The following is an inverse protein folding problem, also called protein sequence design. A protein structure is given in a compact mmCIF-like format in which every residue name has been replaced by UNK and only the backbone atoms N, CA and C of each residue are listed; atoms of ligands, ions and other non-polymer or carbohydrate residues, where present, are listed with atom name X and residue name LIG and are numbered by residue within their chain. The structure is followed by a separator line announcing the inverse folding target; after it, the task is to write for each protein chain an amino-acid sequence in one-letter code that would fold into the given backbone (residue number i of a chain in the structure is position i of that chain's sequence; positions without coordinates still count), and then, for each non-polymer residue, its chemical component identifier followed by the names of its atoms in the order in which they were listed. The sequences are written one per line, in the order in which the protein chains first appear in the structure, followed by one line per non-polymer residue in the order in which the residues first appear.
data_IF_100690753218
#
_entry.id   IF_100690753218
#
_cell.length_a   1.000
_cell.length_b   1.000
_cell.length_c   1.000
_cell.angle_alpha   90.00
_cell.angle_beta   90.00
_cell.angle_gamma   90.00
#
_symmetry.space_group_name_H-M   'P 1'
#
loop_
_entity.id
_entity.type
_entity.pdbx_description
1 polymer ?
#
# COMPACT_ATOMS: atom_id res chain seq x y z
N UNK A 1 1.51 -12.51 23.83
CA UNK A 1 0.56 -13.38 22.45
C UNK A 1 -0.67 -13.60 22.91
N UNK A 2 -1.71 -13.22 22.72
CA UNK A 2 -2.61 -13.46 23.14
C UNK A 2 -3.78 -14.61 23.49
N UNK A 3 -3.05 -14.96 22.15
CA UNK A 3 -3.95 -16.66 21.64
C UNK A 3 -2.72 -17.18 22.59
N UNK A 4 -1.51 -17.21 22.17
CA UNK A 4 -0.42 -18.20 22.48
C UNK A 4 -0.55 -18.69 24.58
N UNK A 5 -1.16 -17.38 24.49
CA UNK A 5 -1.41 -17.36 26.50
C UNK A 5 -2.35 -18.20 26.38
N UNK A 6 -4.02 -18.05 25.72
CA UNK A 6 -5.05 -18.33 26.31
C UNK A 6 -5.05 -20.10 26.26
N UNK A 7 -3.65 -20.47 24.99
CA UNK A 7 -4.06 -22.00 24.60
C UNK A 7 -3.08 -22.62 25.26
N UNK A 8 -2.05 -22.03 26.31
CA UNK A 8 -0.55 -22.78 26.61
C UNK A 8 0.09 -23.13 25.71
N UNK A 9 0.01 -22.38 24.27
CA UNK A 9 0.70 -23.10 23.24
C UNK A 9 1.90 -22.49 22.78
N UNK A 10 3.04 -22.27 22.58
CA UNK A 10 4.33 -21.56 21.99
C UNK A 10 4.53 -21.83 20.91
N UNK A 11 4.63 -22.88 20.08
CA UNK A 11 4.00 -23.07 18.64
C UNK A 11 2.95 -22.23 17.89
N UNK A 12 3.46 -21.41 16.93
CA UNK A 12 2.71 -20.62 16.47
C UNK A 12 1.87 -21.23 15.22
N UNK A 13 2.10 -22.24 14.71
CA UNK A 13 1.89 -22.99 13.97
C UNK A 13 0.87 -23.85 13.78
N UNK A 14 0.31 -24.00 15.41
CA UNK A 14 -0.72 -25.15 15.54
C UNK A 14 -1.78 -23.95 16.17
N UNK A 15 -1.32 -22.87 16.20
CA UNK A 15 -2.74 -21.53 16.62
C UNK A 15 -3.75 -21.55 16.10
N UNK A 16 -3.79 -21.83 14.22
CA UNK A 16 -4.96 -21.50 13.76
C UNK A 16 -5.71 -22.90 14.23
N UNK A 17 -5.35 -24.37 14.17
CA UNK A 17 -5.91 -25.01 14.56
C UNK A 17 -6.71 -25.42 16.01
N UNK A 18 -6.17 -25.27 16.28
CA UNK A 18 -6.76 -24.50 17.94
C UNK A 18 -7.27 -23.63 18.03
N UNK A 19 -7.81 -22.29 17.43
CA UNK A 19 -8.47 -20.96 17.32
C UNK A 19 -9.72 -21.62 16.84
N UNK A 20 -9.30 -22.50 15.21
CA UNK A 20 -10.49 -23.42 14.86
C UNK A 20 -11.38 -24.52 15.73
N UNK A 21 -10.98 -24.93 15.99
CA UNK A 21 -11.14 -25.89 17.55
C UNK A 21 -12.29 -25.37 18.39
N UNK A 22 -11.74 -24.69 19.11
CA UNK A 22 -12.31 -23.63 20.07
C UNK A 22 -13.39 -22.89 19.48
N UNK A 23 -13.41 -22.27 18.50
CA UNK A 23 -14.93 -21.58 17.94
C UNK A 23 -15.69 -22.50 17.59
N UNK A 24 -14.94 -22.92 16.82
CA UNK A 24 -16.56 -23.76 15.73
C UNK A 24 -17.07 -25.28 16.76
N UNK A 25 -16.14 -25.57 18.14
CA UNK A 25 -16.80 -26.14 19.09
C UNK A 25 -17.48 -25.37 20.53
N UNK A 26 -17.47 -25.94 21.96
CA UNK A 26 -18.02 -26.21 22.92
C UNK A 26 -16.84 -25.05 23.44
N UNK A 27 -15.92 -24.66 23.50
CA UNK A 27 -14.80 -23.63 23.90
C UNK A 27 -14.92 -22.17 23.32
N UNK A 28 -15.85 -22.08 22.52
CA UNK A 28 -16.04 -20.46 21.97
C UNK A 28 -16.29 -19.37 22.29
N UNK A 29 -17.16 -19.49 23.54
CA UNK A 29 -17.70 -18.40 24.50
C UNK A 29 -16.83 -18.08 25.60
N UNK A 30 -15.99 -19.26 25.98
CA UNK A 30 -14.76 -18.80 26.59
C UNK A 30 -13.58 -18.29 26.03
N UNK A 31 -13.01 -18.78 24.86
CA UNK A 31 -12.20 -17.95 24.06
C UNK A 31 -12.84 -16.54 23.52
N UNK A 32 -13.98 -16.45 23.19
CA UNK A 32 -14.48 -14.78 22.86
C UNK A 32 -14.73 -14.12 24.19
N UNK A 33 -14.96 -14.58 25.28
CA UNK A 33 -14.53 -13.64 26.24
C UNK A 33 -13.50 -13.27 26.74
N UNK A 34 -12.67 -13.93 27.32
CA UNK A 34 -11.21 -14.07 27.06
C UNK A 34 -10.60 -12.80 25.97
N UNK A 35 -10.49 -13.13 24.92
CA UNK A 35 -10.41 -12.05 23.99
C UNK A 35 -10.70 -10.68 24.15
N UNK A 36 -12.09 -10.90 24.40
CA UNK A 36 -12.61 -9.42 24.70
C UNK A 36 -12.37 -8.50 26.09
N UNK A 37 -11.75 -9.03 26.90
CA UNK A 37 -11.07 -8.82 27.63
C UNK A 37 -9.22 -8.38 27.69
N UNK A 38 -9.10 -8.93 26.47
CA UNK A 38 -7.59 -8.53 26.69
C UNK A 38 -7.47 -7.72 25.10
N UNK A 39 -8.20 -7.70 24.28
CA UNK A 39 -8.56 -6.47 23.21
C UNK A 39 -8.90 -5.43 23.54
N UNK A 40 -9.09 -4.42 24.20
CA UNK A 40 -9.59 -3.20 24.51
C UNK A 40 -9.71 -2.08 23.45
N UNK A 41 -9.25 -2.53 22.21
CA UNK A 41 -9.52 -1.39 21.02
C UNK A 41 -10.87 -3.03 19.89
N UNK A 42 -11.92 -2.53 20.24
CA UNK A 42 -13.35 -3.19 19.51
C UNK A 42 -12.76 -2.96 17.81
N UNK A 43 -11.62 -1.63 17.59
CA UNK A 43 -11.65 -1.36 15.91
C UNK A 43 -10.36 -2.02 15.54
N UNK A 44 -9.27 -2.20 16.36
CA UNK A 44 -8.30 -2.40 15.81
C UNK A 44 -7.99 -3.83 15.81
N UNK A 45 -7.30 -4.56 15.22
CA UNK A 45 -6.64 -6.11 14.59
C UNK A 45 -6.09 -6.33 15.28
N UNK A 46 -6.61 -6.91 17.18
CA UNK A 46 -5.57 -6.89 17.71
C UNK A 46 -4.99 -8.72 17.60
N UNK A 47 -5.40 -9.46 17.11
CA UNK A 47 -5.24 -10.37 16.33
C UNK A 47 -4.27 -10.93 15.40
N UNK A 48 -3.90 -10.21 14.44
CA UNK A 48 -2.96 -9.47 13.48
C UNK A 48 -1.37 -10.05 13.98
N UNK A 49 -0.91 -9.77 15.44
CA UNK A 49 0.53 -9.97 15.74
C UNK A 49 0.41 -11.07 16.08
N UNK A 50 -0.31 -12.03 16.75
CA UNK A 50 -0.61 -13.35 17.15
C UNK A 50 0.13 -13.90 15.62
N UNK A 51 -0.81 -14.05 14.66
CA UNK A 51 -0.90 -14.42 13.45
C UNK A 51 0.78 -13.83 12.76
N UNK A 52 1.36 -12.79 12.75
CA UNK A 52 2.16 -12.37 12.32
C UNK A 52 3.43 -13.36 12.88
N UNK A 53 3.35 -13.32 14.07
CA UNK A 53 4.03 -14.54 15.05
C UNK A 53 4.40 -15.54 14.47
N UNK A 54 3.20 -16.73 14.01
CA UNK A 54 2.90 -17.96 13.28
C UNK A 54 4.27 -17.92 12.24
N UNK A 55 4.32 -16.92 11.12
CA UNK A 55 4.36 -16.71 10.12
C UNK A 55 6.30 -16.37 10.19
N UNK A 56 6.90 -16.77 11.58
CA UNK A 56 8.21 -16.51 11.80
C UNK A 56 9.32 -17.63 10.60
N UNK A 57 8.78 -17.85 9.45
CA UNK A 57 9.69 -18.46 8.11
C UNK A 57 9.25 -17.27 7.19
N UNK A 58 9.91 -16.45 7.29
CA UNK A 58 9.69 -15.35 6.38
C UNK A 58 10.07 -14.80 5.30
N UNK A 59 10.56 -16.38 4.55
CA UNK A 59 11.15 -16.17 3.19
C UNK A 59 10.06 -16.55 2.18
N UNK A 60 8.78 -17.47 2.32
CA UNK A 60 8.07 -17.58 1.55
C UNK A 60 6.50 -17.13 0.92
N UNK A 61 6.09 -15.93 2.09
CA UNK A 61 4.87 -15.59 1.84
C UNK A 61 4.83 -14.22 2.31
N UNK A 62 5.36 -13.19 1.50
CA UNK A 62 5.86 -11.66 1.72
C UNK A 62 4.65 -10.65 1.61
N UNK A 63 3.47 -11.63 2.15
CA UNK A 63 2.29 -10.83 2.65
C UNK A 63 2.45 -10.39 3.54
N UNK A 64 2.47 -8.79 3.50
CA UNK A 64 1.92 -8.01 5.14
C UNK A 64 0.74 -7.54 5.19
N UNK A 65 0.54 -7.56 6.58
CA UNK A 65 -0.64 -6.74 6.66
C UNK A 65 -0.65 -5.49 6.52
N UNK A 66 -2.16 -5.23 6.08
CA UNK A 66 -2.06 -3.45 6.30
C UNK A 66 -1.91 -2.82 7.21
N UNK A 67 -0.68 -1.56 7.12
CA UNK A 67 -0.84 -0.94 8.32
C UNK A 67 -1.60 0.26 8.54
N UNK A 68 -2.45 0.12 9.89
CA UNK A 68 -2.98 1.20 10.38
C UNK A 68 -3.32 3.05 10.04
N UNK A 69 -2.21 3.06 9.66
CA UNK A 69 -2.23 4.42 8.88
C UNK A 69 -3.21 4.47 7.22
N UNK A 70 -2.67 3.21 6.31
CA UNK A 70 -3.52 3.20 5.69
C UNK A 70 -4.80 2.78 5.56
N UNK A 71 -5.27 1.63 6.95
CA UNK A 71 -6.38 1.01 7.39
C UNK A 71 -7.75 2.16 7.55
N UNK A 72 -7.17 3.28 8.52
CA UNK A 72 -7.65 4.63 8.89
C UNK A 72 -7.89 5.27 7.66
N UNK A 73 -6.99 5.56 6.40
CA UNK A 73 -7.59 6.15 5.33
C UNK A 73 -8.42 5.92 4.37
N UNK A 74 -8.37 4.53 4.36
CA UNK A 74 -9.53 3.56 3.72
C UNK A 74 -11.06 3.74 4.62
N UNK A 75 -10.42 3.55 5.83
CA UNK A 75 -11.63 4.32 6.89
C UNK A 75 -12.24 5.18 6.37
N UNK A 76 -11.54 6.14 6.43
CA UNK A 76 -11.99 7.45 6.20
C UNK A 76 -12.37 8.15 4.65
N UNK A 77 -12.12 7.02 3.88
CA UNK A 77 -12.76 7.97 2.00
C UNK A 77 -13.68 6.78 1.49
N UNK A 78 -13.73 5.32 2.58
CA UNK A 78 -14.90 4.82 2.20
C UNK A 78 -16.16 5.17 2.73
N UNK A 79 -17.45 5.77 1.62
CA UNK A 79 -18.49 6.48 1.93
C UNK A 79 -19.36 5.63 2.81
N UNK A 80 -20.48 6.08 3.25
CA UNK A 80 -21.38 5.96 4.00
C UNK A 80 -22.29 4.39 3.01
N UNK A 81 -22.36 3.23 3.85
CA UNK A 81 -23.11 1.85 3.69
C UNK A 81 -23.46 0.97 4.72
N UNK A 82 -23.90 0.00 4.66
CA UNK A 82 -24.61 -1.22 5.47
C UNK A 82 -23.84 -2.68 5.14
N UNK A 83 -23.45 -2.52 3.75
CA UNK A 83 -23.43 -3.56 2.96
C UNK A 83 -22.04 -3.74 2.05
N UNK A 84 -20.71 -4.51 3.06
CA UNK A 84 -19.85 -4.01 2.95
C UNK A 84 -19.16 -5.97 2.01
N UNK A 85 -18.07 -5.30 1.56
CA UNK A 85 -17.16 -7.06 1.21
C UNK A 85 -15.76 -6.40 1.49
N UNK A 86 -14.79 -7.92 1.92
CA UNK A 86 -13.52 -7.21 2.15
C UNK A 86 -12.86 -8.77 1.07
N UNK A 87 -12.93 -8.54 -0.03
CA UNK A 87 -12.54 -10.07 -1.11
C UNK A 87 -11.11 -10.19 -0.98
N UNK A 88 -10.32 -9.92 -0.25
CA UNK A 88 -8.84 -9.96 0.64
C UNK A 88 -8.69 -9.88 1.50
N UNK A 89 -9.65 -10.66 2.75
CA UNK A 89 -9.53 -9.93 4.15
C UNK A 89 -8.60 -10.40 5.24
N UNK A 90 -7.32 -11.42 4.90
CA UNK A 90 -6.56 -11.49 5.93
C UNK A 90 -7.86 -11.91 7.00
N UNK A 91 -6.63 -11.27 8.12
CA UNK A 91 -7.64 -11.29 9.80
C UNK A 91 -8.74 -10.32 9.80
N UNK A 92 -8.70 -9.43 8.93
CA UNK A 92 -9.71 -8.68 8.97
C UNK A 92 -9.82 -7.00 9.28
N UNK A 93 -8.55 -6.84 9.45
CA UNK A 93 -7.99 -5.26 9.75
C UNK A 93 -8.64 -4.16 9.20
N UNK A 94 -8.68 -4.63 7.36
CA UNK A 94 -9.86 -3.31 6.95
C UNK A 94 -11.34 -3.55 7.26
N UNK A 95 -11.85 -4.74 7.06
CA UNK A 95 -13.46 -5.54 7.61
C UNK A 95 -13.52 -4.35 8.87
N UNK A 96 -12.62 -4.62 9.64
CA UNK A 96 -12.78 -4.05 11.06
C UNK A 96 -13.44 -2.55 11.32
N UNK A 97 -11.81 -2.02 10.87
CA UNK A 97 -12.07 -0.89 10.42
C UNK A 97 -13.12 -0.01 9.94
N UNK A 98 -13.83 -0.85 8.80
CA UNK A 98 -15.35 -0.21 8.34
C UNK A 98 -16.44 -0.76 9.22
N UNK A 99 -16.20 -1.85 9.96
CA UNK A 99 -17.36 -2.34 10.05
C UNK A 99 -18.03 -1.12 11.16
N UNK A 100 -18.62 -0.16 10.99
CA UNK A 100 -19.09 0.89 11.89
C UNK A 100 -19.58 1.02 13.12
N UNK A 101 -19.47 2.15 13.93
CA UNK A 101 -20.66 1.55 15.33
C UNK A 101 -22.40 1.63 15.18
N UNK A 102 -22.41 0.54 13.51
CA UNK A 102 -23.41 1.00 14.11
C UNK A 102 -24.88 -0.70 13.78
N UNK A 103 -25.54 -0.26 14.04
CA UNK A 103 -26.52 -2.05 14.52
C UNK A 103 -26.91 -2.55 13.67
N UNK A 104 -26.82 -2.09 12.04
CA UNK A 104 -27.69 -2.89 10.69
C UNK A 104 -26.68 -3.06 9.85
N UNK A 105 -24.97 -3.17 9.89
CA UNK A 105 -24.23 -3.38 9.33
C UNK A 105 -23.97 -4.88 9.06
N UNK A 106 -23.76 -5.35 7.31
CA UNK A 106 -23.47 -6.59 7.02
C UNK A 106 -22.07 -6.78 6.45
N UNK A 107 -21.57 -7.83 6.63
CA UNK A 107 -20.34 -7.86 6.19
C UNK A 107 -20.03 -9.95 5.12
N UNK A 108 -19.79 -9.61 3.51
CA UNK A 108 -19.22 -10.05 3.58
C UNK A 108 -17.36 -10.61 2.88
N UNK A 109 -16.46 -11.27 3.88
CA UNK A 109 -15.35 -11.60 3.50
C UNK A 109 -15.20 -12.59 2.68
N UNK A 110 -14.06 -12.92 2.09
CA UNK A 110 -13.24 -13.91 1.38
C UNK A 110 -11.93 -14.14 1.70
N UNK A 111 -11.41 -14.85 2.29
CA UNK A 111 -9.97 -15.43 2.58
C UNK A 111 -9.70 -16.47 1.82
N UNK A 112 -8.67 -17.12 1.28
CA UNK A 112 -7.99 -17.82 0.44
C UNK A 112 -7.25 -18.63 1.85
N UNK A 113 -6.35 -18.50 2.54
CA UNK A 113 -5.39 -18.98 3.24
C UNK A 113 -6.02 -19.67 4.57
N UNK A 114 -6.66 -21.01 4.48
CA UNK A 114 -7.53 -21.88 5.75
C UNK A 114 -6.68 -21.73 7.07
N UNK A 115 -5.63 -21.30 7.15
CA UNK A 115 -4.89 -20.48 8.43
C UNK A 115 -5.10 -19.40 9.30
N UNK A 116 -5.58 -18.67 7.67
CA UNK A 116 -6.16 -17.11 8.44
C UNK A 116 -7.56 -17.03 8.70
N UNK A 117 -8.30 -17.85 8.39
CA UNK A 117 -9.93 -17.56 8.48
C UNK A 117 -10.36 -17.85 9.43
N UNK A 118 -9.39 -18.68 10.96
CA UNK A 118 -10.04 -18.81 12.04
C UNK A 118 -9.56 -17.75 12.85
N UNK A 119 -8.98 -16.95 12.56
CA UNK A 119 -8.31 -15.07 13.17
C UNK A 119 -9.49 -14.29 12.80
N UNK A 120 -9.76 -14.54 11.24
CA UNK A 120 -10.86 -13.38 10.78
C UNK A 120 -12.11 -13.75 11.50
N UNK A 121 -12.64 -15.08 11.25
CA UNK A 121 -13.83 -15.45 11.92
C UNK A 121 -14.17 -15.36 13.84
N UNK A 122 -12.43 -14.92 14.37
CA UNK A 122 -12.83 -15.00 15.65
C UNK A 122 -12.58 -13.40 15.70
N UNK A 123 -12.43 -12.69 15.03
CA UNK A 123 -12.37 -11.06 14.98
C UNK A 123 -13.94 -10.73 14.63
N UNK A 124 -14.08 -11.16 13.95
CA UNK A 124 -15.54 -10.62 13.04
C UNK A 124 -16.62 -10.93 14.37
N UNK A 125 -16.98 -12.52 14.93
CA UNK A 125 -17.24 -12.89 16.26
C UNK A 125 -17.54 -12.17 17.27
N UNK A 126 -16.47 -11.47 17.57
CA UNK A 126 -15.83 -10.89 19.03
C UNK A 126 -16.20 -9.89 18.92
N UNK A 127 -16.71 -9.24 17.85
CA UNK A 127 -17.64 -7.91 17.32
C UNK A 127 -18.94 -7.98 17.11
N UNK A 128 -19.27 -9.09 17.02
CA UNK A 128 -21.15 -9.37 16.98
C UNK A 128 -21.58 -9.26 15.70
N UNK A 129 -20.40 -9.20 14.64
CA UNK A 129 -21.02 -9.10 13.13
C UNK A 129 -21.93 -10.04 12.88
N UNK A 130 -22.64 -9.69 11.56
CA UNK A 130 -23.78 -10.49 10.78
C UNK A 130 -22.85 -10.15 9.35
N UNK A 131 -23.10 -11.72 8.65
CA UNK A 131 -22.55 -11.97 7.24
C UNK A 131 -22.02 -13.28 6.99
N UNK A 132 -21.04 -13.42 6.33
CA UNK A 132 -20.84 -14.47 5.56
C UNK A 132 -18.95 -14.01 5.45
N UNK A 133 -18.69 -15.51 5.54
CA UNK A 133 -16.89 -15.65 5.53
C UNK A 133 -16.88 -16.89 4.55
N UNK A 134 -16.21 -16.65 3.73
CA UNK A 134 -15.50 -17.45 2.04
C UNK A 134 -14.05 -18.08 2.80
N UNK A 135 -14.22 -19.36 2.79
CA UNK A 135 -12.84 -19.83 2.59
C UNK A 135 -12.41 -19.98 1.08
N UNK A 136 -11.79 -19.30 0.45
CA UNK A 136 -12.36 -19.74 -1.12
C UNK A 136 -11.48 -19.00 -2.02
N UNK A 137 -10.79 -18.94 -3.45
CA UNK A 137 -10.95 -18.08 -4.58
C UNK A 137 -11.20 -16.89 -5.01
N UNK A 138 -10.97 -15.97 -4.15
CA UNK A 138 -11.97 -14.82 -5.53
C UNK A 138 -11.11 -14.85 -6.60
N UNK A 139 -10.64 -15.36 -7.10
CA UNK A 139 -10.32 -14.76 -8.63
C UNK A 139 -11.03 -15.93 -9.56
N UNK A 140 -11.46 -17.08 -8.89
CA UNK A 140 -12.02 -17.68 -9.43
C UNK A 140 -13.55 -18.33 -9.34
N UNK A 141 -14.06 -17.72 -8.27
CA UNK A 141 -15.29 -18.17 -7.34
C UNK A 141 -14.99 -19.31 -6.23
N UNK A 142 -14.29 -20.12 -6.33
CA UNK A 142 -14.02 -21.59 -6.09
C UNK A 142 -14.36 -20.83 -4.09
N UNK A 143 -15.42 -21.91 -3.91
CA UNK A 143 -15.55 -22.13 -2.74
C UNK A 143 -15.33 -23.29 -1.80
N UNK A 144 -14.17 -23.47 -0.65
CA UNK A 144 -14.22 -24.85 0.29
C UNK A 144 -14.93 -24.86 1.34
N UNK A 145 -14.63 -23.68 2.11
CA UNK A 145 -15.27 -23.67 3.29
C UNK A 145 -16.64 -21.93 3.65
N UNK A 146 -17.70 -22.41 3.81
CA UNK A 146 -18.68 -21.16 3.90
C UNK A 146 -19.03 -21.13 5.54
N UNK A 147 -18.96 -19.73 6.01
CA UNK A 147 -19.64 -19.81 7.59
C UNK A 147 -20.30 -18.66 7.47
N UNK A 148 -20.96 -18.70 7.69
CA UNK A 148 -22.30 -18.12 8.40
C UNK A 148 -22.39 -16.69 10.01
N UNK A 149 -22.01 -15.97 9.66
CA UNK A 149 -22.15 -15.04 11.32
C UNK A 149 -23.56 -14.55 11.41
N UNK A 150 -24.13 -14.93 12.67
CA UNK A 150 -25.55 -14.03 13.11
C UNK A 150 -25.11 -13.69 14.25
N UNK A 151 -25.74 -12.27 14.55
CA UNK A 151 -25.85 -11.70 15.65
C UNK A 151 -26.87 -12.94 17.18
N UNK A 152 -26.19 -12.33 18.05
CA UNK A 152 -26.31 -13.02 19.30
C UNK A 152 -26.79 -11.92 20.30
N UNK A 153 -26.53 -12.12 21.59
CA UNK A 153 -26.95 -11.41 22.69
C UNK A 153 -25.00 -10.54 23.01
N UNK A 154 -24.01 -11.21 22.84
CA UNK A 154 -22.67 -10.76 22.67
C UNK A 154 -21.82 -10.72 21.49
N UNK A 155 -21.55 -11.98 21.32
CA UNK A 155 -20.54 -12.14 20.40
C UNK A 155 -21.46 -12.77 18.96
N UNK A 156 -20.77 -13.01 17.98
CA UNK A 156 -22.04 -13.68 16.62
C UNK A 156 -22.28 -15.09 16.84
N UNK A 157 -22.40 -16.02 16.48
CA UNK A 157 -22.89 -17.11 16.45
C UNK A 157 -22.22 -17.26 14.87
N UNK A 158 -21.31 -18.45 14.63
CA UNK A 158 -20.57 -18.79 13.22
C UNK A 158 -20.93 -20.06 12.91
N UNK A 159 -22.09 -20.54 12.10
CA UNK A 159 -22.43 -21.81 11.52
C UNK A 159 -22.12 -22.43 10.25
N UNK A 160 -21.61 -23.35 10.16
CA UNK A 160 -20.48 -24.29 8.96
C UNK A 160 -21.77 -23.84 7.58
N UNK A 161 -22.27 -23.57 7.08
CA UNK A 161 -22.78 -23.59 5.75
C UNK A 161 -22.71 -24.07 4.64
N UNK A 162 -21.52 -25.57 4.49
CA UNK A 162 -20.69 -25.88 3.31
C UNK A 162 -22.25 -26.57 2.53
N UNK A 163 -23.31 -26.80 2.76
CA UNK A 163 -24.41 -27.56 2.53
C UNK A 163 -25.12 -26.07 1.39
N UNK A 164 -24.65 -25.25 1.60
CA UNK A 164 -25.45 -24.01 0.51
C UNK A 164 -24.37 -23.76 -0.25
N UNK A 165 -23.04 -23.89 -0.46
CA UNK A 165 -22.11 -23.68 -0.90
C UNK A 165 -22.70 -23.57 -2.64
N UNK A 166 -23.39 -24.66 -3.22
CA UNK A 166 -23.57 -25.21 -4.30
C UNK A 166 -24.42 -23.72 -4.64
N UNK A 167 -25.41 -23.24 -4.23
CA UNK A 167 -26.52 -22.40 -4.43
C UNK A 167 -26.49 -20.72 -3.82
N UNK A 168 -25.25 -20.59 -3.50
CA UNK A 168 -24.49 -19.63 -2.10
C UNK A 168 -24.07 -18.93 -3.95
N UNK A 169 -24.38 -17.04 -3.23
CA UNK A 169 -23.80 -16.60 -4.51
C UNK A 169 -23.57 -15.17 -3.67
N UNK A 170 -22.00 -14.55 -4.20
CA UNK A 170 -21.99 -13.36 -3.18
C UNK A 170 -22.73 -12.01 -2.99
N UNK A 171 -23.15 -11.75 -2.29
CA UNK A 171 -24.37 -10.79 -1.81
C UNK A 171 -23.58 -9.37 -2.64
N UNK A 172 -24.99 -8.94 -3.10
CA UNK A 172 -24.71 -7.42 -3.66
C UNK A 172 -24.46 -6.33 -2.63
N UNK A 173 -23.44 -5.92 -2.56
CA UNK A 173 -22.32 -4.85 -1.56
C UNK A 173 -22.55 -3.32 -2.05
N UNK A 174 -22.63 -2.50 -0.70
CA UNK A 174 -22.63 -1.04 -1.12
C UNK A 174 -20.85 -0.45 -1.65
N UNK A 175 -20.17 -1.15 -0.72
CA UNK A 175 -18.35 -0.95 -0.91
C UNK A 175 -17.65 -1.94 -0.97
N UNK A 176 -16.81 -2.50 -1.53
CA UNK A 176 -15.95 -3.15 -1.69
C UNK A 176 -14.50 -2.62 -1.37
N UNK A 177 -13.73 -3.58 -0.06
CA UNK A 177 -12.14 -3.06 0.08
C UNK A 177 -11.17 -4.44 0.21
N UNK A 178 -10.04 -4.08 -0.15
CA UNK A 178 -9.29 -5.04 -0.54
C UNK A 178 -7.75 -4.59 -0.44
N UNK A 179 -6.91 -5.02 0.26
CA UNK A 179 -5.47 -5.33 0.17
C UNK A 179 -5.18 -6.63 -0.75
N UNK A 180 -5.24 -7.03 -1.77
CA UNK A 180 -4.72 -8.53 -2.91
C UNK A 180 -3.20 -8.38 -2.75
N UNK A 181 -3.29 -9.48 -2.44
CA UNK A 181 -1.65 -10.31 -2.50
C UNK A 181 -0.75 -9.49 -3.88
N UNK A 182 -0.20 -8.51 -3.92
CA UNK A 182 0.30 -7.78 -5.20
C UNK A 182 0.71 -8.64 -6.28
N UNK A 183 0.47 -8.45 -7.29
CA UNK A 183 1.36 -8.76 -8.31
C UNK A 183 0.90 -10.54 -8.36
N UNK A 184 0.48 -11.51 -8.27
CA UNK A 184 0.46 -12.54 -8.13
C UNK A 184 0.14 -13.11 -9.33
N UNK A 185 1.03 -14.32 -9.43
CA UNK A 185 0.89 -14.82 -11.19
C UNK A 185 -0.16 -15.57 -11.06
N UNK A 186 -1.19 -16.15 -12.12
CA UNK A 186 -2.30 -16.92 -11.74
C UNK A 186 -2.57 -17.42 -13.43
N UNK A 187 -3.36 -18.02 -13.33
CA UNK A 187 -3.77 -18.59 -14.57
C UNK A 187 -5.25 -18.51 -14.67
N UNK A 188 -5.48 -17.23 -15.73
CA UNK A 188 -7.00 -16.87 -15.95
C UNK A 188 -7.75 -17.93 -15.91
N UNK A 189 -9.11 -17.82 -15.08
CA UNK A 189 -10.09 -18.51 -15.59
C UNK A 189 -11.44 -17.95 -15.90
N UNK A 190 -12.31 -18.46 -16.84
CA UNK A 190 -13.81 -18.01 -17.00
C UNK A 190 -14.35 -17.67 -15.52
N UNK A 191 -14.77 -16.01 -15.30
CA UNK A 191 -15.61 -15.48 -14.03
C UNK A 191 -16.31 -14.54 -14.61
N UNK A 192 -17.64 -14.83 -14.81
CA UNK A 192 -18.25 -13.28 -15.18
C UNK A 192 -18.09 -11.85 -15.39
N UNK A 193 -17.19 -11.98 -13.77
CA UNK A 193 -16.76 -10.43 -13.67
C UNK A 193 -15.83 -9.64 -14.61
N UNK A 194 -14.71 -10.91 -15.54
CA UNK A 194 -13.84 -10.59 -16.43
C UNK A 194 -14.58 -10.18 -17.38
N UNK A 195 -16.18 -10.20 -17.94
CA UNK A 195 -17.26 -10.13 -19.11
C UNK A 195 -16.67 -8.68 -19.77
N UNK A 196 -15.98 -8.75 -20.90
CA UNK A 196 -16.44 -7.36 -21.75
C UNK A 196 -14.43 -6.51 -21.36
N UNK A 197 -13.93 -7.11 -20.53
CA UNK A 197 -12.82 -6.60 -20.25
C UNK A 197 -11.48 -7.45 -21.43
N UNK A 198 -11.99 -8.23 -22.50
CA UNK A 198 -10.97 -8.65 -22.97
C UNK A 198 -10.21 -10.29 -22.51
N UNK A 199 -9.13 -10.49 -22.91
CA UNK A 199 -8.08 -11.28 -21.92
C UNK A 199 -7.79 -11.20 -20.97
N UNK A 200 -8.12 -11.87 -19.77
CA UNK A 200 -7.07 -11.11 -18.92
C UNK A 200 -5.88 -11.45 -18.50
N UNK A 201 -4.95 -10.28 -17.88
CA UNK A 201 -3.39 -10.69 -17.42
C UNK A 201 -3.41 -11.90 -16.57
N UNK A 202 -2.10 -12.03 -16.73
CA UNK A 202 -1.31 -13.68 -16.17
C UNK A 202 -0.65 -12.89 -14.79
N UNK A 203 -1.29 -11.96 -14.42
CA UNK A 203 -0.75 -10.87 -13.34
C UNK A 203 -2.26 -10.60 -12.45
N UNK A 204 -2.99 -10.88 -11.30
CA UNK A 204 -3.73 -10.79 -10.34
C UNK A 204 -4.14 -9.40 -10.43
N UNK A 205 -3.54 -8.29 -9.95
CA UNK A 205 -4.43 -7.36 -10.00
C UNK A 205 -5.36 -6.72 -10.17
N UNK A 206 -5.48 -6.34 -11.41
CA UNK A 206 -6.69 -6.10 -12.18
C UNK A 206 -8.34 -7.03 -12.22
N UNK A 207 -7.79 -8.37 -11.70
CA UNK A 207 -8.69 -9.53 -11.76
C UNK A 207 -9.52 -8.98 -10.37
N UNK A 208 -8.47 -9.38 -9.51
CA UNK A 208 -9.29 -8.48 -8.08
C UNK A 208 -10.48 -7.51 -8.45
N UNK A 209 -9.67 -6.51 -8.54
CA UNK A 209 -10.48 -5.54 -8.94
C UNK A 209 -11.71 -5.34 -9.52
N UNK A 210 -12.10 -6.27 -10.31
CA UNK A 210 -13.17 -6.60 -11.52
C UNK A 210 -13.96 -7.95 -10.74
N UNK A 211 -13.66 -8.66 -9.63
CA UNK A 211 -14.13 -9.36 -8.88
C UNK A 211 -15.02 -8.48 -8.26
N UNK A 212 -14.09 -7.10 -7.26
CA UNK A 212 -14.83 -6.31 -6.40
C UNK A 212 -16.32 -5.73 -7.46
N UNK A 213 -15.62 -4.78 -8.53
CA UNK A 213 -16.80 -4.51 -9.21
C UNK A 213 -17.89 -5.12 -9.62
N UNK A 214 -17.94 -6.70 -9.63
CA UNK A 214 -19.29 -7.40 -9.80
C UNK A 214 -20.30 -7.45 -8.88
N UNK A 215 -19.47 -7.10 -7.55
CA UNK A 215 -20.77 -7.06 -6.37
C UNK A 215 -21.10 -6.12 -5.23
N UNK A 216 -19.75 -5.06 -5.98
CA UNK A 216 -19.85 -3.52 -5.37
C UNK A 216 -20.21 -1.95 -6.34
N UNK A 217 -20.85 -1.66 -5.46
CA UNK A 217 -21.43 -0.11 -6.32
C UNK A 217 -20.03 0.70 -6.11
N UNK A 218 -18.82 -0.09 -5.06
CA UNK A 218 -17.85 0.90 -5.31
C UNK A 218 -16.89 0.19 -4.77
N UNK A 219 -15.53 0.50 -5.07
CA UNK A 219 -14.35 -0.79 -5.25
C UNK A 219 -13.46 0.63 -3.94
N UNK A 220 -12.33 0.07 -2.89
CA UNK A 220 -11.31 0.79 -2.89
C UNK A 220 -10.37 -0.79 -2.70
N UNK A 221 -9.42 -0.40 -3.80
CA UNK A 221 -7.96 -1.28 -3.58
C UNK A 221 -6.53 -0.53 -3.39
N UNK A 222 -6.23 -1.27 -2.88
CA UNK A 222 -4.94 -0.58 -2.20
C UNK A 222 -3.74 -1.80 -3.10
N UNK A 223 -3.29 -1.15 -4.09
CA UNK A 223 -2.44 -1.58 -4.92
C UNK A 223 -1.29 -1.18 -5.10
N UNK A 224 -0.28 -1.98 -5.88
CA UNK A 224 1.26 -1.39 -6.28
C UNK A 224 1.55 -0.08 -7.45
N UNK A 225 1.82 0.23 -7.25
CA UNK A 225 1.81 1.19 -8.38
C UNK A 225 2.43 1.22 -9.35
N UNK A 226 2.88 -0.28 -10.23
CA UNK A 226 2.92 -1.04 -11.00
C UNK A 226 1.56 -1.17 -11.90
N UNK A 227 0.27 -0.86 -11.01
CA UNK A 227 -0.59 -1.10 -12.09
C UNK A 227 -1.20 -0.57 -12.63
N UNK A 228 -0.74 1.25 -12.52
CA UNK A 228 -1.03 2.82 -12.57
C UNK A 228 -0.45 2.62 -14.03
N UNK A 229 0.50 1.68 -14.49
CA UNK A 229 1.39 2.11 -15.55
C UNK A 229 1.58 0.89 -16.73
N UNK A 230 1.26 -0.16 -16.21
CA UNK A 230 1.80 -1.50 -16.75
C UNK A 230 1.12 -1.65 -17.97
N UNK A 231 1.79 -1.98 -18.92
CA UNK A 231 0.86 -2.04 -19.98
C UNK A 231 0.42 -3.24 -20.91
N UNK A 232 0.25 -4.07 -22.10
CA UNK A 232 -0.06 -4.77 -22.49
C UNK A 232 -1.61 -4.85 -22.42
N UNK A 233 -1.74 -6.24 -21.78
CA UNK A 233 -2.91 -6.89 -21.52
C UNK A 233 -3.45 -6.09 -19.86
N UNK A 234 -2.98 -5.62 -19.00
CA UNK A 234 -3.29 -4.51 -18.09
C UNK A 234 -3.74 -3.06 -18.18
N UNK A 235 -2.96 -2.91 -19.19
CA UNK A 235 -3.46 -1.34 -20.34
C UNK A 235 -4.39 -1.80 -20.63
N UNK A 236 -4.89 -2.82 -21.41
CA UNK A 236 -6.02 -2.76 -22.15
C UNK A 236 -7.39 -2.62 -20.96
N UNK A 237 -7.18 -3.72 -20.02
CA UNK A 237 -8.06 -3.37 -18.94
C UNK A 237 -8.61 -1.89 -18.05
N UNK A 238 -7.27 -1.39 -17.93
CA UNK A 238 -7.19 -0.06 -17.29
C UNK A 238 -7.59 0.95 -18.15
N UNK A 239 -7.51 0.66 -19.33
CA UNK A 239 -7.90 1.80 -20.56
C UNK A 239 -9.92 1.48 -20.54
N UNK A 240 -10.25 0.24 -20.72
CA UNK A 240 -11.77 -0.08 -20.63
C UNK A 240 -12.33 0.36 -19.14
N UNK A 241 -11.60 -0.01 -17.89
CA UNK A 241 -12.38 0.99 -16.35
C UNK A 241 -12.33 2.65 -16.90
N UNK A 242 -10.95 2.96 -17.29
CA UNK A 242 -11.77 4.53 -17.82
C UNK A 242 -12.45 5.26 -18.33
N UNK A 243 -12.78 4.31 -19.84
CA UNK A 243 -13.83 4.71 -20.48
C UNK A 243 -14.95 4.42 -20.37
N UNK A 244 -15.38 3.83 -19.03
CA UNK A 244 -16.68 3.41 -19.04
C UNK A 244 -17.04 4.15 -17.32
N UNK A 245 -16.01 5.35 -17.31
CA UNK A 245 -16.00 5.82 -16.34
C UNK A 245 -16.19 5.77 -14.69
N UNK A 246 -15.35 4.31 -14.34
CA UNK A 246 -15.84 3.51 -13.20
C UNK A 246 -14.38 4.51 -12.13
N UNK A 247 -13.52 4.74 -12.75
CA UNK A 247 -12.27 5.06 -11.65
C UNK A 247 -12.41 6.77 -11.54
N UNK A 248 -12.71 6.65 -10.20
CA UNK A 248 -12.87 7.65 -9.21
C UNK A 248 -11.90 8.31 -9.05
N UNK A 249 -10.98 7.46 -8.19
CA UNK A 249 -9.82 8.24 -7.43
C UNK A 249 -8.80 7.44 -8.04
N UNK A 250 -7.23 8.30 -7.60
CA UNK A 250 -5.58 7.38 -8.17
C UNK A 250 -5.41 8.10 -6.73
N UNK A 251 -4.68 7.70 -5.45
CA UNK A 251 -4.43 8.04 -4.17
C UNK A 251 -2.63 7.56 -4.14
N UNK A 252 -1.94 8.21 -4.22
CA UNK A 252 -0.25 7.93 -4.13
C UNK A 252 -0.12 7.82 -2.35
N UNK A 253 0.40 7.12 -1.67
CA UNK A 253 1.16 6.79 -0.52
C UNK A 253 2.03 6.95 -0.18
N UNK A 254 2.89 7.11 1.18
CA UNK A 254 4.46 6.78 1.52
C UNK A 254 5.05 5.47 0.87
N UNK A 255 6.24 5.62 1.06
CA UNK A 255 6.60 4.13 0.46
C UNK A 255 7.24 3.79 1.85
N UNK A 256 7.47 2.52 2.25
CA UNK A 256 8.12 1.64 2.95
C UNK A 256 7.09 2.01 4.18
N UNK A 257 5.81 1.85 3.90
CA UNK A 257 4.55 1.74 5.14
C UNK A 257 4.45 0.30 5.27
N UNK A 258 4.75 -0.86 4.65
CA UNK A 258 4.52 -2.45 4.80
C UNK A 258 6.22 -2.63 5.59
N UNK A 259 5.74 -3.85 6.13
CA UNK A 259 6.83 -4.17 7.41
C UNK A 259 8.06 -4.54 6.95
N UNK A 260 7.72 -5.91 5.34
CA UNK A 260 8.64 -6.69 4.47
C UNK A 260 8.33 -6.02 3.29
N UNK A 261 8.18 -4.90 2.56
CA UNK A 261 7.97 -4.41 1.61
C UNK A 261 8.15 -2.85 1.06
N UNK A 262 9.02 -2.42 0.42
CA UNK A 262 9.33 -1.06 0.30
C UNK A 262 8.35 -0.47 -0.90
N UNK A 263 7.96 -1.76 -1.62
CA UNK A 263 7.13 -0.96 -2.56
C UNK A 263 6.28 0.28 -2.55
N UNK A 264 6.38 1.29 -3.21
CA UNK A 264 5.11 1.98 -2.76
C UNK A 264 3.81 1.59 -3.46
N UNK A 265 2.96 2.03 -2.64
CA UNK A 265 1.55 1.34 -2.77
C UNK A 265 0.69 2.71 -3.13
N UNK A 266 -0.61 2.56 -4.07
CA UNK A 266 -1.63 3.32 -4.29
C UNK A 266 -2.96 2.72 -3.83
N UNK A 267 -3.78 3.64 -3.47
CA UNK A 267 -5.58 3.27 -3.57
C UNK A 267 -5.75 3.58 -4.69
N UNK A 268 -6.64 2.92 -5.06
CA UNK A 268 -7.94 2.92 -6.80
C UNK A 268 -9.23 2.98 -5.87
N UNK A 269 -9.77 4.04 -6.48
CA UNK A 269 -11.18 4.19 -6.17
C UNK A 269 -12.06 3.74 -7.31
N UNK A 270 -12.90 2.62 -7.04
CA UNK A 270 -14.07 2.89 -8.53
C UNK A 270 -15.35 3.16 -7.73
N UNK A 271 -16.25 3.26 -8.52
CA UNK A 271 -17.59 4.23 -8.28
C UNK A 271 -18.05 3.88 -9.35
N UNK A 272 -19.21 2.94 -9.74
CA UNK A 272 -20.24 3.00 -10.57
C UNK A 272 -21.41 3.83 -10.26
N UNK A 273 -21.44 5.31 -9.08
CA UNK A 273 -22.30 5.96 -9.24
C UNK A 273 -21.75 7.14 -9.18
N UNK A 274 -20.52 7.81 -9.27
CA UNK A 274 -19.80 8.35 -9.63
C UNK A 274 -20.65 9.70 -10.64
N UNK A 275 -21.14 11.01 -10.52
CA UNK A 275 -21.44 11.94 -11.05
C UNK A 275 -20.83 13.23 -12.21
N UNK A 276 -19.33 12.77 -12.15
CA UNK A 276 -18.55 13.54 -12.73
C UNK A 276 -18.07 12.59 -13.72
N UNK A 277 -17.32 13.13 -14.99
CA UNK A 277 -16.09 12.11 -15.78
C UNK A 277 -15.00 12.45 -15.43
N UNK A 278 -14.46 13.18 -13.88
CA UNK A 278 -13.32 13.70 -13.31
C UNK A 278 -12.49 12.67 -12.87
N UNK A 279 -11.12 12.03 -12.90
CA UNK A 279 -10.36 11.36 -11.69
C UNK A 279 -9.94 12.01 -11.20
N UNK A 280 -9.72 12.25 -9.36
CA UNK A 280 -9.31 12.85 -8.38
C UNK A 280 -7.55 11.58 -8.86
N UNK A 281 -6.88 13.05 -8.83
CA UNK A 281 -5.01 12.46 -8.47
C UNK A 281 -4.69 13.25 -7.46
N UNK A 282 -4.13 12.22 -6.27
CA UNK A 282 -3.23 12.77 -5.06
C UNK A 282 -2.57 12.00 -4.68
N UNK A 283 -1.59 13.17 -4.48
CA UNK A 283 -0.09 12.38 -4.23
C UNK A 283 0.17 12.92 -2.77
N UNK A 284 0.14 11.76 -1.80
CA UNK A 284 0.48 11.76 -0.45
C UNK A 284 1.59 10.71 -0.08
N UNK A 285 2.38 10.78 -0.79
CA UNK A 285 3.35 10.22 -1.12
C UNK A 285 4.98 11.03 0.48
N UNK A 286 4.87 11.78 0.36
CA UNK A 286 5.60 13.09 1.17
C UNK A 286 4.78 12.72 2.80
N UNK A 287 3.66 12.78 2.90
CA UNK A 287 2.65 12.91 4.20
C UNK A 287 3.18 11.61 5.03
N UNK A 288 4.62 11.79 5.61
CA UNK A 288 4.55 10.81 6.43
C UNK A 288 5.59 10.95 7.50
N UNK A 289 5.98 10.48 8.32
CA UNK A 289 6.82 10.42 9.51
C UNK A 289 8.46 9.35 9.67
N UNK A 290 9.00 9.41 9.48
CA UNK A 290 9.64 7.89 9.82
C UNK A 290 10.35 7.50 10.73
N UNK A 291 9.52 6.33 11.02
CA UNK A 291 9.77 5.87 12.10
C UNK A 291 10.74 4.60 11.88
N UNK A 292 12.19 4.42 12.49
CA UNK A 292 12.73 3.83 12.09
C UNK A 292 13.32 3.01 10.77
N UNK A 293 13.09 2.12 10.19
CA UNK A 293 12.77 1.29 9.02
C UNK A 293 11.35 1.41 8.26
N UNK A 294 10.24 2.03 9.00
CA UNK A 294 9.19 2.03 8.50
C UNK A 294 8.56 3.81 8.23
N UNK A 295 7.56 4.38 7.32
CA UNK A 295 7.36 5.03 7.23
C UNK A 295 5.76 5.00 7.78
N UNK A 296 5.33 6.01 8.61
CA UNK A 296 3.93 6.13 9.29
C UNK A 296 3.58 7.56 8.94
N UNK A 297 1.83 7.52 9.01
CA UNK A 297 1.36 9.05 8.57
C UNK A 297 0.82 9.18 10.07
N UNK A 298 0.91 10.53 9.92
CA UNK A 298 0.01 11.37 11.32
C UNK A 298 -1.32 11.20 10.97
N UNK A 299 -2.09 11.48 12.33
CA UNK A 299 -3.58 12.08 12.34
C UNK A 299 -3.46 13.28 11.56
N UNK A 300 -3.01 14.23 11.69
CA UNK A 300 -2.74 15.44 10.91
C UNK A 300 -2.69 14.94 9.06
N UNK A 301 -2.10 14.18 9.14
CA UNK A 301 -1.69 13.88 7.63
C UNK A 301 -2.68 13.00 7.07
N UNK A 302 -3.34 12.22 7.68
CA UNK A 302 -4.44 11.36 7.70
C UNK A 302 -5.96 11.88 7.33
N UNK A 303 -5.92 13.04 7.86
CA UNK A 303 -7.53 13.48 7.91
C UNK A 303 -6.96 14.98 7.16
N UNK A 304 -6.01 15.00 6.29
CA UNK A 304 -5.84 15.94 5.15
C UNK A 304 -6.15 15.35 4.13
N UNK A 305 -5.52 14.20 3.92
CA UNK A 305 -5.70 12.57 2.82
C UNK A 305 -7.07 13.28 3.19
N UNK A 306 -7.82 12.21 3.66
CA UNK A 306 -9.17 11.70 3.85
C UNK A 306 -10.41 13.33 3.23
N UNK A 307 -10.10 14.78 3.91
CA UNK A 307 -10.64 15.54 3.77
C UNK A 307 -10.50 15.48 1.99
N UNK A 308 -9.51 15.60 1.42
CA UNK A 308 -8.81 16.33 0.43
C UNK A 308 -9.62 14.94 -0.91
N UNK A 309 -9.80 13.44 -0.26
CA UNK A 309 -10.75 12.97 -1.15
C UNK A 309 -11.92 13.06 -1.35
N UNK A 310 -12.72 13.13 -0.15
CA UNK A 310 -14.20 13.47 0.30
C UNK A 310 -14.18 14.45 -0.46
N UNK A 311 -14.08 15.68 -0.46
CA UNK A 311 -14.18 16.98 -0.73
C UNK A 311 -13.66 17.51 -2.13
N UNK A 312 -13.04 16.09 -2.82
CA UNK A 312 -12.80 16.32 -4.20
C UNK A 312 -11.41 17.78 -4.49
N UNK A 313 -10.69 17.89 -3.53
CA UNK A 313 -9.97 19.15 -3.45
C UNK A 313 -8.91 18.97 -4.18
N UNK A 314 -8.73 20.14 -5.47
CA UNK A 314 -7.68 20.67 -6.03
C UNK A 314 -6.22 21.39 -4.96
N UNK A 315 -5.45 20.91 -4.87
CA UNK A 315 -4.51 21.46 -3.74
C UNK A 315 -3.08 21.31 -4.56
N UNK A 316 -2.72 22.57 -4.60
CA UNK A 316 -1.32 23.13 -5.44
C UNK A 316 0.12 21.59 -5.11
N UNK A 317 0.55 21.33 -5.64
CA UNK A 317 1.43 19.56 -5.44
C UNK A 317 1.43 18.85 -4.58
N UNK A 318 -0.30 18.75 -4.73
CA UNK A 318 -0.80 18.05 -3.91
C UNK A 318 -2.11 17.00 -4.30
N UNK A 319 -2.63 17.43 -5.17
CA UNK A 319 -3.76 16.68 -5.79
C UNK A 319 -4.46 18.03 -7.18
N UNK A 320 -5.28 16.88 -7.89
CA UNK A 320 -5.22 17.47 -9.57
C UNK A 320 -6.50 16.45 -9.81
N UNK A 321 -8.12 17.36 -10.44
CA UNK A 321 -9.30 16.75 -11.15
C UNK A 321 -8.53 16.46 -12.51
N UNK A 322 -8.38 15.80 -13.16
CA UNK A 322 -8.04 15.18 -14.43
C UNK A 322 -9.14 15.28 -15.31
N UNK A 323 -9.20 15.24 -16.68
CA UNK A 323 -10.34 14.83 -17.50
C UNK A 323 -9.76 13.91 -18.22
N UNK A 324 -11.01 13.22 -19.10
CA UNK A 324 -11.06 12.08 -20.05
C UNK A 324 -9.58 12.42 -20.82
N UNK A 325 -9.76 13.49 -21.28
CA UNK A 325 -8.84 14.04 -22.60
C UNK A 325 -7.59 13.91 -21.97
N UNK A 326 -7.53 14.05 -20.84
CA UNK A 326 -6.07 14.43 -20.12
C UNK A 326 -5.53 13.26 -19.93
N UNK A 327 -6.08 11.90 -19.53
CA UNK A 327 -5.56 10.62 -19.35
C UNK A 327 -5.90 9.50 -20.36
N UNK A 328 -6.44 10.44 -21.28
CA UNK A 328 -6.09 9.96 -22.95
C UNK A 328 -4.83 10.31 -23.67
N UNK A 329 -4.94 11.82 -23.42
CA UNK A 329 -3.41 12.76 -23.77
C UNK A 329 -1.93 11.73 -23.21
N UNK A 330 -2.31 11.39 -21.86
CA UNK A 330 -1.61 10.18 -21.00
C UNK A 330 -1.11 9.00 -21.48
N UNK A 331 -1.93 8.57 -22.99
CA UNK A 331 -2.14 6.65 -22.61
C UNK A 331 -2.98 6.23 -21.89
N UNK A 332 -3.52 6.69 -21.13
CA UNK A 332 -4.31 5.96 -19.99
C UNK A 332 -3.30 5.28 -19.13
N UNK A 333 -1.94 5.98 -18.58
CA UNK A 333 -1.09 6.13 -17.99
C UNK A 333 -1.29 6.85 -16.49
N UNK A 334 -1.62 6.48 -15.44
CA UNK A 334 -2.29 6.62 -14.40
C UNK A 334 -1.25 6.89 -13.27
N UNK A 335 0.18 7.01 -13.92
CA UNK A 335 1.78 7.52 -12.71
C UNK A 335 1.04 8.94 -12.33
N UNK A 336 1.35 8.81 -10.95
CA UNK A 336 0.92 10.22 -10.86
C UNK A 336 1.50 11.68 -10.81
N UNK A 337 3.07 11.24 -10.99
CA UNK A 337 3.75 12.58 -11.18
C UNK A 337 2.91 13.18 -13.21
N UNK A 338 2.32 12.41 -13.77
CA UNK A 338 1.82 12.98 -14.51
C UNK A 338 0.70 14.06 -14.77
N UNK A 339 0.33 13.76 -13.51
CA UNK A 339 -1.13 14.75 -13.30
C UNK A 339 -1.25 16.05 -12.16
N UNK A 340 0.11 15.50 -11.14
CA UNK A 340 0.36 16.11 -9.70
C UNK A 340 1.69 16.27 -9.76
N UNK A 341 2.36 17.26 -10.72
CA UNK A 341 3.60 18.40 -10.13
C UNK A 341 3.84 18.70 -8.93
N UNK A 342 4.87 17.81 -8.04
CA UNK A 342 5.20 17.75 -7.14
C UNK A 342 7.17 18.31 -7.47
N UNK A 343 7.23 19.14 -8.32
CA UNK A 343 8.55 19.13 -8.61
C UNK A 343 8.90 20.95 -7.79
N UNK A 344 9.81 21.42 -7.67
CA UNK A 344 10.29 22.45 -7.15
C UNK A 344 10.85 23.02 -7.99
N UNK A 345 10.93 24.45 -8.16
CA UNK A 345 12.01 25.18 -9.03
C UNK A 345 13.20 25.15 -8.03
N UNK A 346 14.36 24.68 -8.86
CA UNK A 346 15.62 24.97 -8.31
C UNK A 346 15.54 26.26 -7.85
N UNK A 347 16.58 26.25 -6.47
CA UNK A 347 16.59 28.00 -5.63
C UNK A 347 17.39 28.18 -6.96
N UNK A 348 17.18 30.26 -6.90
CA UNK A 348 18.09 31.12 -8.52
C UNK A 348 19.14 31.31 -7.63
N UNK A 349 20.11 30.54 -8.37
CA UNK A 349 21.79 30.45 -8.67
C UNK A 349 22.42 31.84 -8.21
N UNK A 350 22.98 31.93 -7.25
CA UNK A 350 23.80 33.64 -7.06
C UNK A 350 25.09 33.69 -7.60
N UNK A 351 24.63 33.59 -8.87
CA UNK A 351 25.91 33.81 -10.06
C UNK A 351 27.15 34.87 -9.23
N UNK A 352 26.35 35.83 -8.60
CA UNK A 352 27.31 37.33 -8.21
C UNK A 352 28.22 36.27 -7.55
N UNK A 353 27.85 35.41 -6.44
CA UNK A 353 28.55 34.54 -5.45
C UNK A 353 29.32 33.60 -5.96
N UNK A 354 29.10 33.10 -7.55
CA UNK A 354 29.71 31.91 -7.66
C UNK A 354 30.99 33.04 -8.24
N UNK A 355 30.84 33.90 -9.01
CA UNK A 355 31.84 34.54 -9.58
C UNK A 355 33.00 35.00 -8.40
N UNK A 356 32.37 35.68 -7.32
CA UNK A 356 33.14 36.01 -5.84
C UNK A 356 34.16 34.37 -5.60
N UNK A 357 33.37 33.59 -5.30
CA UNK A 357 34.57 32.41 -5.04
C UNK A 357 35.67 32.23 -6.00
N UNK A 358 35.08 31.69 -7.53
CA UNK A 358 35.94 31.72 -8.94
C UNK A 358 37.02 32.75 -8.41
N UNK A 359 36.60 33.89 -7.99
CA UNK A 359 37.70 35.02 -7.85
C UNK A 359 38.93 34.83 -6.70
N UNK A 360 38.53 34.23 -5.30
CA UNK A 360 38.61 34.02 -4.51
C UNK A 360 39.59 32.34 -4.84
N UNK A 361 39.60 31.50 -5.27
CA UNK A 361 39.74 30.18 -5.65
C UNK A 361 41.26 30.72 -6.42
N UNK A 362 40.95 31.63 -7.63
CA UNK A 362 42.33 32.00 -8.06
C UNK A 362 43.23 32.91 -7.73
N UNK A 363 42.61 33.80 -6.15
CA UNK A 363 43.68 33.91 -5.62
C UNK A 363 44.32 33.05 -4.78
N UNK A 364 43.57 32.16 -4.39
CA UNK A 364 44.32 30.94 -3.65
C UNK A 364 45.48 30.23 -4.33
N UNK A 365 44.93 29.79 -5.55
CA UNK A 365 45.51 29.03 -6.77
C UNK A 365 47.12 29.57 -7.11
N UNK A 366 46.83 31.43 -7.74
CA UNK A 366 48.21 32.49 -7.40
C UNK A 366 49.02 32.21 -6.18
N UNK A 367 48.06 32.33 -4.97
CA UNK A 367 48.77 31.77 -3.45
C UNK A 367 50.02 31.18 -3.35
N UNK A 368 49.12 29.97 -3.89
CA UNK A 368 49.44 28.43 -3.57
C UNK A 368 50.62 28.23 -4.51
N UNK A 369 50.78 28.84 -5.39
CA UNK A 369 51.69 28.49 -6.46
C UNK A 369 52.81 29.38 -6.50
N UNK A 370 52.75 30.23 -5.72
CA UNK A 370 53.95 31.55 -5.33
C UNK A 370 54.85 30.93 -4.21
N UNK A 371 53.95 29.96 -3.38
CA UNK A 371 54.58 29.52 -2.13
C UNK A 371 55.09 27.89 -2.62
N UNK A 372 54.89 27.03 -3.72
CA UNK A 372 55.11 26.15 -4.42
C UNK A 372 56.65 27.12 -4.78
N UNK A 373 57.01 28.15 -5.82
CA UNK A 373 58.22 28.27 -6.26
C UNK A 373 59.25 28.64 -5.14
N UNK A 374 58.98 28.97 -4.12
CA UNK A 374 59.91 30.10 -3.05
C UNK A 374 60.00 28.40 -2.20
N UNK A 375 59.59 27.05 -2.36
CA UNK A 375 60.62 25.71 -2.10
C UNK A 375 61.20 25.06 -3.47
N UNK A 376 60.46 25.42 -4.35
CA UNK A 376 61.56 25.16 -5.62
C UNK A 376 62.54 25.60 -5.16
N UNK A 377 62.30 26.77 -5.27
CA UNK A 377 63.80 27.61 -5.37
C UNK A 377 64.65 27.08 -4.25
N UNK A 378 64.47 26.88 -2.79
CA UNK A 378 65.09 26.50 -2.18
C UNK A 378 65.82 24.94 -2.42
N UNK A 379 65.04 24.39 -3.31
CA UNK A 379 65.88 22.78 -3.78
C UNK A 379 67.43 23.18 -4.42
N UNK A 380 68.16 21.92 -3.52
CA UNK A 380 68.96 21.73 -4.78
C UNK A 380 69.25 20.40 -4.90
N UNK A 381 69.60 19.92 -5.82
CA UNK A 381 70.13 18.44 -6.11
C UNK A 381 71.65 17.74 -5.50
N UNK A 382 70.95 16.81 -5.58
CA UNK A 382 72.09 15.90 -4.36
C UNK A 382 73.29 15.03 -5.12
N UNK A 383 72.78 14.93 -6.92
CA UNK A 383 74.00 14.43 -7.85
C UNK A 383 73.63 15.54 -9.09
N UNK A 384 74.90 15.75 -9.90
CA UNK A 384 74.50 15.92 -11.12
C UNK A 384 73.15 15.99 -12.10
N UNK A 385 72.65 14.87 -12.06
CA UNK A 385 71.73 14.27 -13.19
C UNK A 385 70.31 14.90 -12.18
N UNK A 386 70.29 14.69 -10.46
CA UNK A 386 69.47 15.52 -10.22
C UNK A 386 68.87 16.92 -10.17
N UNK A 387 69.96 17.60 -10.23
CA UNK A 387 70.44 19.30 -10.48
C UNK A 387 69.65 19.81 -11.41
N UNK A 388 69.79 18.66 -12.77
CA UNK A 388 69.75 19.24 -14.30
C UNK A 388 68.11 19.11 -13.63
N UNK A 389 67.69 17.92 -13.62
CA UNK A 389 66.04 17.54 -13.09
C UNK A 389 65.52 19.10 -12.44
N UNK A 390 66.46 19.26 -11.70
CA UNK A 390 65.35 20.27 -10.93
C UNK A 390 65.59 21.77 -11.39
N UNK A 391 66.01 21.74 -12.15
CA UNK A 391 66.47 23.18 -12.89
C UNK A 391 65.74 23.01 -14.43
N UNK A 392 65.06 22.42 -14.95
CA UNK A 392 64.13 21.62 -16.25
C UNK A 392 62.56 21.88 -15.02
N UNK A 393 62.36 21.40 -13.97
CA UNK A 393 60.80 21.70 -13.33
C UNK A 393 60.98 23.18 -12.89
N UNK A 394 62.21 23.84 -12.49
CA UNK A 394 61.60 25.41 -12.00
C UNK A 394 61.26 25.89 -13.33
N UNK A 395 62.11 25.50 -14.33
CA UNK A 395 62.12 26.76 -16.10
C UNK A 395 60.01 26.25 -16.32
N UNK A 396 60.01 25.13 -16.19
CA UNK A 396 58.46 24.40 -16.44
C UNK A 396 57.17 25.08 -15.91
N UNK A 397 57.61 25.29 -14.11
CA UNK A 397 57.39 25.83 -13.00
C UNK A 397 56.58 27.75 -13.63
N UNK A 398 57.77 28.40 -13.69
CA UNK A 398 57.67 29.42 -14.26
C UNK A 398 56.96 29.87 -15.51
N UNK A 399 57.00 29.09 -16.23
CA UNK A 399 56.27 29.12 -17.87
C UNK A 399 54.36 28.83 -17.65
N UNK A 400 54.12 27.90 -16.46
CA UNK A 400 53.44 27.75 -16.14
C UNK A 400 52.42 29.14 -15.46
N UNK A 401 53.49 29.45 -14.78
CA UNK A 401 52.86 31.02 -13.81
C UNK A 401 52.64 32.06 -14.94
N UNK A 402 52.70 31.84 -16.36
CA UNK A 402 53.03 33.07 -16.94
C UNK A 402 51.98 32.47 -18.23
N UNK A 403 51.00 31.71 -18.35
CA UNK A 403 50.11 31.51 -18.83
C UNK A 403 48.87 31.95 -18.47
#
# INVERSE_FOLDING_TARGET
MILNDYFNEKEGYKIPQLLTDALLGDGREALLKYLDEHTPDKFADSLRDDYQNEHGDRDKLKQDFTPDGIVRVVRGIVGDGHRYADICAGTGALTLANMRDRADYTVYAEEFSERTVPFLLANLALRNAEGYVVNGDSLTGEIKALYKLEKSETYSRINIANDEIKDFQPPAVDHVIMNPPYSVKWKPRYHRAYDGYGPMPTTADYAFMLRGLDIGDTVTAIIPHGVLFRGAKEGKVRKLLIERNLLDAVIGLPENMFLNTGIPVAILVFNRKKTDDTVLFVDASRDFEKQGKINIMTDEQINKLIKTVIMRQVVDKYSHLATFEEIENNDFNLNIPRYVDTTEPPPPVDVVQDMLDLVAINKEIKAAELELGAFLDDLVGTTPQSQEELEKIKELHRELRSL
#
